data_IF_418269378203
#
_entry.id   IF_418269378203
#
_cell.length_a   1.000
_cell.length_b   1.000
_cell.length_c   1.000
_cell.angle_alpha   90.00
_cell.angle_beta   90.00
_cell.angle_gamma   90.00
#
_symmetry.space_group_name_H-M   'P 1'
#
loop_
_entity.id
_entity.type
_entity.pdbx_description
1 polymer ?
#
# COMPACT_ATOMS: atom_id res chain seq x y z
N UNK A 1 16.81 21.85 6.99
CA UNK A 1 15.86 23.16 7.26
C UNK A 1 16.23 24.26 8.17
N UNK A 2 16.29 25.24 7.68
CA UNK A 2 17.02 26.55 7.98
C UNK A 2 16.16 27.43 9.18
N UNK A 3 16.92 27.38 10.49
CA UNK A 3 15.69 28.20 11.85
C UNK A 3 15.77 29.72 11.23
N UNK A 4 15.98 30.23 10.11
CA UNK A 4 16.33 31.55 10.28
C UNK A 4 15.24 32.46 9.67
N UNK A 5 14.37 31.73 8.30
CA UNK A 5 14.05 32.95 7.58
C UNK A 5 12.55 32.61 7.37
N UNK A 6 11.88 33.96 6.62
CA UNK A 6 10.54 33.41 6.74
C UNK A 6 10.37 32.70 5.53
N UNK A 7 10.80 32.71 4.13
CA UNK A 7 11.03 31.24 3.36
C UNK A 7 10.99 30.24 4.20
N UNK A 8 12.29 29.99 4.50
CA UNK A 8 12.91 28.36 5.25
C UNK A 8 11.54 27.74 5.88
N UNK A 9 10.57 28.75 6.53
CA UNK A 9 9.32 28.12 7.64
C UNK A 9 8.25 27.60 6.04
N UNK A 10 8.24 28.78 5.02
CA UNK A 10 7.29 28.03 4.28
C UNK A 10 7.04 26.83 3.21
N UNK A 11 8.57 27.22 2.74
CA UNK A 11 9.11 26.19 1.71
C UNK A 11 8.78 24.56 1.90
N UNK A 12 7.91 23.59 1.42
CA UNK A 12 7.65 22.54 1.28
C UNK A 12 6.24 22.93 1.66
N UNK A 13 5.87 23.30 2.30
CA UNK A 13 3.91 23.51 2.81
C UNK A 13 3.10 23.48 1.42
N UNK A 14 3.26 23.86 0.07
CA UNK A 14 2.40 24.30 -0.83
C UNK A 14 1.46 25.24 -0.36
N UNK A 15 0.49 25.64 -1.37
CA UNK A 15 -0.34 27.03 -0.93
C UNK A 15 -1.19 26.58 -0.03
N UNK A 16 -1.65 25.45 0.50
CA UNK A 16 -2.56 25.00 1.30
C UNK A 16 -1.71 25.26 3.04
N UNK A 17 -1.03 25.12 3.17
CA UNK A 17 0.09 24.52 4.60
C UNK A 17 -0.12 23.06 4.50
N UNK A 18 -0.78 22.32 3.89
CA UNK A 18 -1.18 21.03 4.49
C UNK A 18 -1.68 19.93 3.09
N UNK A 19 -1.42 18.90 3.46
CA UNK A 19 -1.83 17.93 2.36
C UNK A 19 -1.30 17.51 1.49
N UNK A 20 0.27 17.66 1.49
CA UNK A 20 1.10 16.29 0.57
C UNK A 20 1.51 15.45 1.14
N UNK A 21 1.49 15.11 2.73
CA UNK A 21 1.74 14.17 3.11
C UNK A 21 0.72 13.07 2.54
N UNK A 22 -1.09 13.45 2.80
CA UNK A 22 -2.01 12.78 3.01
C UNK A 22 -2.30 12.71 0.87
N UNK A 23 -1.67 13.02 0.50
CA UNK A 23 -1.74 12.94 -1.26
C UNK A 23 -0.83 12.12 -1.20
N UNK A 24 0.53 11.99 -1.01
CA UNK A 24 1.38 10.76 -0.97
C UNK A 24 0.73 9.91 -0.06
N UNK A 25 0.70 9.68 0.78
CA UNK A 25 0.31 8.53 1.26
C UNK A 25 -0.98 7.92 0.80
N UNK A 26 -2.02 8.31 0.16
CA UNK A 26 -3.20 7.90 -0.79
C UNK A 26 -2.66 7.25 -2.34
N UNK A 27 -1.32 8.15 -2.99
CA UNK A 27 -1.02 7.48 -4.25
C UNK A 27 0.07 6.49 -3.13
N UNK A 28 0.78 6.19 -2.58
CA UNK A 28 1.54 5.28 -2.18
C UNK A 28 0.27 4.08 -1.80
N UNK A 29 -0.27 4.21 -0.97
CA UNK A 29 -1.54 2.78 -0.64
C UNK A 29 -1.98 2.76 -1.81
N UNK A 30 -2.38 3.22 -2.86
CA UNK A 30 -3.15 3.04 -4.59
C UNK A 30 -2.15 2.17 -4.82
N UNK A 31 -0.90 2.37 -5.18
CA UNK A 31 -0.61 1.72 -5.88
C UNK A 31 0.05 0.10 -5.44
N UNK A 32 0.16 0.57 -3.75
CA UNK A 32 0.28 -0.91 -2.82
C UNK A 32 -1.19 -2.10 -3.23
N UNK A 33 -2.07 -0.84 -3.20
CA UNK A 33 -3.23 -2.16 -3.59
C UNK A 33 -3.48 -2.79 -4.95
N UNK A 34 -2.97 -1.72 -6.23
CA UNK A 34 -2.81 -2.65 -7.08
C UNK A 34 -2.17 -3.36 -7.44
N UNK A 35 -0.73 -3.67 -6.72
CA UNK A 35 -0.18 -4.57 -6.58
C UNK A 35 -0.58 -5.98 -6.01
N UNK A 36 -0.86 -5.62 -4.52
CA UNK A 36 -1.73 -6.53 -3.81
C UNK A 36 -2.85 -7.52 -4.37
N UNK A 37 -4.13 -6.81 -5.29
CA UNK A 37 -4.97 -7.13 -6.28
C UNK A 37 -4.61 -8.12 -7.23
N UNK A 38 -3.81 -7.45 -7.90
CA UNK A 38 -2.98 -8.16 -9.26
C UNK A 38 -2.50 -9.20 -8.55
N UNK A 39 -1.83 -9.38 -7.25
CA UNK A 39 -1.09 -11.17 -6.97
C UNK A 39 -2.08 -11.85 -6.13
N UNK A 40 -3.23 -11.06 -5.37
CA UNK A 40 -4.12 -11.68 -5.23
C UNK A 40 -4.94 -12.47 -5.84
N UNK A 41 -5.62 -11.62 -7.52
CA UNK A 41 -5.78 -12.69 -8.19
C UNK A 41 -5.14 -13.99 -9.14
N UNK A 42 -4.12 -13.23 -9.05
CA UNK A 42 -3.07 -14.32 -9.76
C UNK A 42 -3.08 -15.44 -9.14
N UNK A 43 -3.23 -15.30 -7.70
CA UNK A 43 -2.45 -16.70 -6.73
C UNK A 43 -3.74 -17.49 -6.50
N UNK A 44 -5.24 -16.61 -6.63
CA UNK A 44 -6.73 -17.50 -6.92
C UNK A 44 -6.54 -18.31 -8.00
N UNK A 45 -6.75 -17.44 -9.05
CA UNK A 45 -6.61 -18.36 -10.47
C UNK A 45 -5.29 -19.78 -10.47
N UNK A 46 -4.22 -19.52 -10.00
CA UNK A 46 -3.32 -20.46 -10.12
C UNK A 46 -3.56 -22.10 -8.72
N UNK A 47 -4.72 -20.92 -7.94
CA UNK A 47 -5.12 -22.65 -7.19
C UNK A 47 -5.31 -24.01 -6.97
N UNK A 48 -6.45 -23.80 -8.04
CA UNK A 48 -6.86 -24.53 -9.00
C UNK A 48 -8.58 -25.19 -8.13
N UNK A 49 -8.18 -25.46 -6.84
CA UNK A 49 -8.93 -26.35 -6.23
C UNK A 49 -9.41 -25.34 -5.01
N UNK A 50 -10.91 -24.94 -4.74
CA UNK A 50 -11.24 -24.16 -3.75
C UNK A 50 -11.93 -24.43 -2.48
N UNK A 51 -11.75 -26.27 -2.34
CA UNK A 51 -12.01 -26.96 -1.30
C UNK A 51 -11.26 -26.49 -0.10
N UNK A 52 -11.99 -26.56 1.17
CA UNK A 52 -11.74 -26.03 2.60
C UNK A 52 -10.24 -26.62 3.25
N UNK A 53 -9.33 -27.40 2.52
CA UNK A 53 -8.18 -28.21 2.96
C UNK A 53 -7.36 -27.15 2.39
N UNK A 54 -7.17 -27.02 1.02
CA UNK A 54 -6.68 -26.52 -0.13
C UNK A 54 -6.21 -24.66 0.50
N UNK A 55 -7.63 -24.87 0.44
CA UNK A 55 -7.56 -23.00 1.09
C UNK A 55 -7.31 -22.46 2.16
N UNK A 56 -7.48 -23.50 3.36
CA UNK A 56 -6.62 -23.62 4.13
C UNK A 56 -5.29 -23.60 4.79
N UNK A 57 -4.94 -24.14 3.49
CA UNK A 57 -3.23 -24.86 3.66
C UNK A 57 -2.44 -23.77 3.03
N UNK A 58 -3.50 -22.88 1.70
CA UNK A 58 -3.07 -21.64 1.41
C UNK A 58 -2.82 -20.66 1.88
N UNK A 59 -3.87 -20.50 2.53
CA UNK A 59 -3.82 -19.49 3.95
C UNK A 59 -2.74 -19.44 4.66
N UNK A 60 -2.09 -20.59 5.32
CA UNK A 60 -1.13 -21.04 6.06
C UNK A 60 0.16 -20.57 5.63
N UNK A 61 0.21 -20.53 4.49
CA UNK A 61 1.61 -20.09 3.87
C UNK A 61 1.92 -18.55 4.13
N UNK A 62 3.30 -18.18 4.77
CA UNK A 62 3.67 -16.89 5.11
C UNK A 62 3.59 -15.53 4.15
N UNK A 63 3.83 -16.69 2.75
CA UNK A 63 3.04 -15.06 1.82
C UNK A 63 1.88 -14.86 1.96
N UNK A 64 1.04 -15.60 2.22
CA UNK A 64 -0.23 -15.68 1.88
C UNK A 64 -1.08 -14.99 3.31
N UNK A 65 0.14 -15.15 4.49
CA UNK A 65 -0.76 -15.11 5.89
C UNK A 65 -0.22 -13.47 5.96
N UNK A 66 0.88 -12.93 4.99
CA UNK A 66 1.45 -11.80 5.53
C UNK A 66 0.84 -10.40 3.98
N UNK A 67 0.20 -11.01 3.35
CA UNK A 67 0.48 -10.15 1.92
C UNK A 67 -1.17 -9.86 2.30
N UNK A 68 -2.33 -10.87 2.95
CA UNK A 68 -3.53 -10.65 2.97
C UNK A 68 -4.25 -9.83 4.25
#
# INVERSE_FOLDING_TARGET
>A
MGNGTSIGKVRGLGAAHHGPHHWLVQRFTAIGNVVLMSWLLVSLIMLGDYGYGNVVKWLSQPLSATAM
#
